data_IF_330586887578
#
_entry.id   IF_330586887578
#
_cell.length_a   1.000
_cell.length_b   1.000
_cell.length_c   1.000
_cell.angle_alpha   90.00
_cell.angle_beta   90.00
_cell.angle_gamma   90.00
#
_symmetry.space_group_name_H-M   'P 1'
#
loop_
_entity.id
_entity.type
_entity.pdbx_description
1 polymer ?
#
# COMPACT_ATOMS: atom_id res chain seq x y z
N UNK A 1 -33.74 -83.24 -12.02
CA UNK A 1 -32.35 -82.68 -12.87
C UNK A 1 -33.02 -82.38 -14.22
N UNK A 2 -33.65 -80.97 -14.52
CA UNK A 2 -34.33 -80.48 -16.06
C UNK A 2 -35.20 -79.06 -15.27
N UNK A 3 -33.62 -78.46 -15.29
CA UNK A 3 -33.90 -77.22 -16.67
C UNK A 3 -34.74 -75.94 -16.70
N UNK A 4 -33.83 -75.13 -15.76
CA UNK A 4 -34.63 -73.63 -15.79
C UNK A 4 -33.92 -72.95 -16.97
N UNK A 5 -35.33 -72.54 -17.87
CA UNK A 5 -35.31 -72.12 -19.07
C UNK A 5 -35.22 -70.44 -18.89
N UNK A 6 -34.11 -70.09 -18.91
CA UNK A 6 -33.82 -68.80 -18.91
C UNK A 6 -34.26 -67.80 -20.15
N UNK A 7 -35.09 -67.36 -20.22
CA UNK A 7 -35.53 -66.64 -21.66
C UNK A 7 -35.08 -65.08 -21.50
N UNK A 8 -33.82 -65.24 -22.46
CA UNK A 8 -33.20 -63.76 -22.38
C UNK A 8 -34.22 -62.89 -23.08
N UNK A 9 -34.61 -62.17 -22.22
CA UNK A 9 -35.12 -60.96 -22.73
C UNK A 9 -34.17 -59.88 -23.56
N UNK A 10 -34.53 -59.80 -24.74
CA UNK A 10 -33.71 -58.70 -25.64
C UNK A 10 -34.03 -57.87 -25.09
N UNK A 11 -33.29 -56.56 -24.67
CA UNK A 11 -33.16 -55.14 -24.50
C UNK A 11 -34.59 -54.64 -25.26
N UNK A 12 -35.54 -54.12 -25.48
CA UNK A 12 -36.23 -53.23 -26.41
C UNK A 12 -35.15 -51.98 -25.94
N UNK A 13 -34.53 -51.77 -27.50
CA UNK A 13 -33.57 -50.25 -27.34
C UNK A 13 -34.82 -49.11 -27.50
N UNK A 14 -35.02 -48.35 -26.44
CA UNK A 14 -36.00 -47.62 -26.25
C UNK A 14 -35.65 -46.06 -26.71
N UNK A 15 -36.69 -46.40 -27.24
CA UNK A 15 -36.73 -45.14 -28.01
C UNK A 15 -36.75 -44.04 -26.87
N UNK A 16 -35.94 -43.24 -27.29
CA UNK A 16 -35.22 -41.78 -26.49
C UNK A 16 -36.29 -40.74 -26.11
N UNK A 17 -36.57 -40.90 -24.46
CA UNK A 17 -37.97 -39.97 -23.97
C UNK A 17 -37.85 -38.51 -24.38
N UNK A 18 -38.48 -38.04 -24.92
CA UNK A 18 -37.94 -36.63 -25.39
C UNK A 18 -37.73 -35.52 -23.77
N UNK A 19 -37.81 -36.29 -22.33
CA UNK A 19 -37.80 -35.16 -21.74
C UNK A 19 -36.25 -35.56 -20.95
N UNK A 20 -35.86 -36.83 -21.20
CA UNK A 20 -34.06 -36.60 -21.15
C UNK A 20 -33.28 -36.35 -22.40
N UNK A 21 -33.94 -35.63 -23.55
CA UNK A 21 -33.39 -34.97 -24.64
C UNK A 21 -32.85 -33.57 -24.35
N UNK A 22 -33.62 -33.32 -23.93
CA UNK A 22 -33.20 -31.34 -23.92
C UNK A 22 -32.57 -31.12 -22.37
N UNK A 23 -32.68 -32.15 -21.44
CA UNK A 23 -32.02 -32.25 -20.40
C UNK A 23 -29.96 -32.38 -20.52
N UNK A 24 -29.87 -33.10 -21.53
CA UNK A 24 -28.69 -33.49 -21.99
C UNK A 24 -28.13 -32.37 -23.21
N UNK A 25 -29.06 -31.84 -23.71
CA UNK A 25 -28.73 -30.95 -25.01
C UNK A 25 -28.17 -29.80 -23.82
N UNK A 26 -28.78 -29.26 -22.58
CA UNK A 26 -28.33 -27.89 -21.55
C UNK A 26 -27.57 -28.74 -20.86
N UNK A 27 -27.03 -29.75 -20.45
CA UNK A 27 -25.60 -30.08 -19.58
C UNK A 27 -24.48 -29.84 -21.27
N UNK A 28 -24.82 -30.13 -22.31
CA UNK A 28 -24.13 -30.26 -23.87
C UNK A 28 -23.61 -28.67 -23.63
N UNK A 29 -24.25 -27.56 -23.68
CA UNK A 29 -23.98 -26.07 -23.82
C UNK A 29 -23.08 -25.36 -22.71
N UNK A 30 -23.44 -26.06 -21.24
CA UNK A 30 -22.73 -26.07 -20.23
C UNK A 30 -21.70 -26.11 -20.65
N UNK A 31 -21.14 -27.86 -20.50
CA UNK A 31 -19.90 -28.19 -21.07
C UNK A 31 -19.24 -26.91 -21.91
N UNK A 32 -19.83 -26.82 -22.97
CA UNK A 32 -19.47 -26.39 -24.58
C UNK A 32 -18.91 -24.86 -23.93
N UNK A 33 -19.91 -24.46 -23.22
CA UNK A 33 -19.66 -22.98 -22.90
C UNK A 33 -18.45 -23.10 -21.72
N UNK A 34 -18.50 -23.71 -20.75
CA UNK A 34 -17.11 -23.69 -19.76
C UNK A 34 -16.31 -23.89 -20.52
N UNK A 35 -16.12 -24.78 -21.84
CA UNK A 35 -14.56 -24.93 -22.52
C UNK A 35 -14.23 -23.53 -23.24
N UNK A 36 -15.52 -23.11 -24.03
CA UNK A 36 -15.01 -21.50 -24.63
C UNK A 36 -14.95 -20.57 -23.42
N UNK A 37 -14.81 -20.43 -22.32
CA UNK A 37 -14.51 -19.47 -21.45
C UNK A 37 -13.37 -20.11 -21.35
N UNK A 38 -13.13 -21.27 -20.49
CA UNK A 38 -11.49 -21.52 -20.26
C UNK A 38 -10.61 -21.37 -21.37
N UNK A 39 -10.69 -21.57 -22.41
CA UNK A 39 -9.79 -21.15 -23.92
C UNK A 39 -10.01 -19.52 -23.83
N UNK A 40 -10.90 -18.67 -24.03
CA UNK A 40 -10.58 -17.42 -23.83
C UNK A 40 -9.78 -17.03 -22.75
N UNK A 41 -10.04 -17.67 -21.55
CA UNK A 41 -9.07 -16.80 -20.55
C UNK A 41 -7.21 -17.43 -21.21
N UNK A 42 -7.40 -18.61 -21.29
CA UNK A 42 -5.83 -19.34 -21.48
C UNK A 42 -5.35 -18.23 -23.11
N UNK A 43 -6.17 -18.06 -23.81
CA UNK A 43 -5.63 -16.96 -25.03
C UNK A 43 -5.53 -15.57 -24.52
N UNK A 44 -6.20 -15.20 -23.54
CA UNK A 44 -5.87 -13.40 -22.76
C UNK A 44 -4.50 -13.75 -22.12
N UNK A 45 -4.38 -14.38 -21.28
CA UNK A 45 -2.98 -14.80 -20.62
C UNK A 45 -1.70 -14.84 -21.61
N UNK A 46 -2.02 -15.55 -22.52
CA UNK A 46 -0.96 -15.89 -23.79
C UNK A 46 -0.87 -14.78 -24.62
N UNK A 47 -1.49 -13.92 -25.15
CA UNK A 47 -1.58 -12.65 -25.83
C UNK A 47 -2.48 -11.46 -24.53
N UNK A 48 -1.94 -10.82 -23.62
CA UNK A 48 -2.05 -10.31 -22.88
C UNK A 48 -2.75 -8.74 -23.75
N UNK A 49 -2.40 -8.35 -24.59
CA UNK A 49 -2.43 -7.65 -25.83
C UNK A 49 -3.57 -7.62 -27.10
N UNK A 50 -4.24 -8.62 -26.58
CA UNK A 50 -5.24 -9.15 -27.58
C UNK A 50 -6.76 -8.33 -27.64
N UNK A 51 -7.56 -7.86 -28.63
CA UNK A 51 -8.93 -6.98 -28.87
C UNK A 51 -9.71 -7.73 -27.89
N UNK A 52 -9.67 -8.56 -27.40
CA UNK A 52 -10.89 -9.61 -26.75
C UNK A 52 -10.45 -9.41 -25.05
N UNK A 53 -9.12 -9.06 -24.87
CA UNK A 53 -9.00 -8.58 -23.13
C UNK A 53 -9.61 -7.30 -22.54
N UNK A 54 -10.33 -7.15 -22.01
CA UNK A 54 -10.90 -6.35 -21.25
C UNK A 54 -10.35 -5.21 -20.46
N UNK A 55 -8.94 -6.19 -20.13
CA UNK A 55 -7.87 -5.76 -19.08
C UNK A 55 -6.72 -5.34 -19.84
N UNK A 56 -6.29 -5.22 -20.83
CA UNK A 56 -4.73 -5.45 -21.26
C UNK A 56 -3.80 -4.17 -20.35
N UNK A 57 -2.90 -4.78 -20.32
CA UNK A 57 -1.54 -4.27 -19.01
C UNK A 57 -1.41 -2.84 -20.01
N UNK A 58 -0.84 -1.84 -19.35
CA UNK A 58 -0.33 -1.01 -19.69
C UNK A 58 0.56 -0.84 -20.90
N UNK A 59 0.51 -0.02 -21.99
CA UNK A 59 1.36 -0.91 -23.39
C UNK A 59 2.60 0.17 -22.93
N UNK A 60 3.77 -0.03 -22.90
CA UNK A 60 4.94 0.53 -23.00
C UNK A 60 4.83 1.62 -23.81
N UNK A 61 4.90 2.32 -23.09
CA UNK A 61 5.08 3.50 -24.32
C UNK A 61 6.26 3.15 -25.15
N UNK A 62 6.83 3.26 -26.00
CA UNK A 62 7.91 2.78 -27.10
C UNK A 62 8.50 4.20 -27.11
N UNK A 63 9.78 4.51 -26.11
CA UNK A 63 10.72 5.76 -26.26
C UNK A 63 10.79 5.73 -27.49
N UNK A 64 11.11 6.11 -28.19
CA UNK A 64 11.84 6.96 -29.21
C UNK A 64 13.30 6.65 -29.23
N UNK A 65 13.78 6.50 -30.25
CA UNK A 65 15.72 6.05 -30.12
C UNK A 65 15.75 7.58 -29.45
N UNK A 66 16.27 7.64 -28.08
CA UNK A 66 17.35 8.63 -27.27
C UNK A 66 18.39 8.86 -28.40
N UNK A 67 18.97 9.46 -28.68
CA UNK A 67 20.03 9.85 -29.89
C UNK A 67 20.95 9.59 -28.44
N UNK A 68 22.25 8.85 -28.54
CA UNK A 68 23.62 8.43 -28.11
C UNK A 68 24.49 9.72 -27.99
N UNK A 69 24.81 10.08 -26.93
CA UNK A 69 25.81 11.01 -26.16
C UNK A 69 27.27 10.78 -26.99
N UNK A 70 27.63 11.28 -28.04
CA UNK A 70 28.83 11.19 -28.77
C UNK A 70 30.00 12.06 -27.77
N UNK A 71 30.87 10.44 -27.29
CA UNK A 71 31.61 11.39 -26.01
C UNK A 71 32.79 12.04 -26.90
N UNK A 72 33.23 13.16 -26.12
CA UNK A 72 34.49 13.68 -26.83
C UNK A 72 36.10 13.02 -26.21
N UNK A 73 36.54 13.48 -26.85
CA UNK A 73 37.63 12.59 -26.74
C UNK A 73 38.56 12.53 -25.32
N UNK A 74 38.97 11.73 -24.73
CA UNK A 74 40.04 11.74 -23.89
C UNK A 74 41.11 12.31 -23.97
N UNK A 75 41.85 13.17 -23.74
CA UNK A 75 43.37 13.57 -23.83
C UNK A 75 44.23 14.19 -22.52
N UNK A 76 45.02 12.96 -22.41
CA UNK A 76 46.19 12.36 -21.87
C UNK A 76 46.74 13.98 -20.93
N UNK A 77 46.82 13.60 -19.22
CA UNK A 77 48.04 13.99 -18.82
C UNK A 77 48.43 13.06 -17.41
N UNK A 78 49.58 12.38 -17.00
CA UNK A 78 50.06 12.02 -16.01
C UNK A 78 51.22 12.73 -15.00
N UNK A 79 50.24 12.88 -13.46
CA UNK A 79 51.28 13.76 -12.79
C UNK A 79 51.02 13.10 -11.29
N UNK A 80 52.96 12.86 -11.07
CA UNK A 80 53.06 11.76 -9.57
C UNK A 80 53.18 12.72 -8.71
N UNK A 81 52.42 12.02 -7.43
CA UNK A 81 53.27 12.04 -6.19
C UNK A 81 53.88 13.59 -5.36
N UNK A 82 54.20 13.61 -4.26
CA UNK A 82 53.35 12.80 -2.86
C UNK A 82 52.54 13.51 -1.81
N UNK A 83 51.99 12.35 -0.73
CA UNK A 83 51.54 12.46 0.37
C UNK A 83 52.51 13.01 1.18
N UNK A 84 51.69 13.56 2.02
CA UNK A 84 52.16 14.17 3.28
C UNK A 84 51.30 13.68 4.52
N UNK A 85 52.10 12.74 5.34
CA UNK A 85 52.30 12.48 6.55
C UNK A 85 51.53 13.19 7.59
N UNK A 86 50.54 12.76 8.46
CA UNK A 86 49.92 12.97 9.55
C UNK A 86 50.52 12.66 10.63
N UNK A 87 51.09 14.01 10.79
CA UNK A 87 52.07 14.19 12.82
C UNK A 87 50.80 14.28 13.46
N UNK A 88 51.12 13.32 14.46
CA UNK A 88 49.61 13.31 15.59
C UNK A 88 50.52 14.27 16.90
N UNK A 89 49.78 15.90 16.95
CA UNK A 89 50.27 16.42 18.15
C UNK A 89 49.02 16.03 18.96
N UNK A 90 49.31 15.45 19.97
CA UNK A 90 48.40 15.57 21.36
C UNK A 90 48.88 16.51 21.84
N UNK A 91 48.18 17.81 22.54
CA UNK A 91 48.45 18.61 23.37
C UNK A 91 46.92 18.64 24.12
N UNK A 92 47.33 18.59 25.67
CA UNK A 92 46.27 18.72 26.74
C UNK A 92 46.27 19.93 27.15
N UNK A 93 44.63 19.43 27.36
CA UNK A 93 43.90 21.17 28.11
C UNK A 93 44.30 21.43 29.47
N UNK A 94 45.07 21.75 29.91
CA UNK A 94 45.26 22.71 30.99
C UNK A 94 44.17 23.31 31.57
N UNK A 95 43.44 22.53 32.69
CA UNK A 95 42.57 23.69 33.39
C UNK A 95 42.92 24.34 34.20
N UNK A 96 42.50 25.76 33.60
CA UNK A 96 42.87 26.80 34.37
C UNK A 96 41.02 27.70 35.24
N UNK A 97 40.67 27.40 36.56
CA UNK A 97 40.30 27.83 36.82
C UNK A 97 40.12 29.58 37.10
N UNK A 98 39.26 30.35 36.63
CA UNK A 98 39.16 31.92 36.87
C UNK A 98 37.95 32.27 36.64
N UNK A 99 37.39 32.80 38.37
CA UNK A 99 35.77 33.25 38.53
C UNK A 99 36.15 34.72 38.31
N UNK A 100 34.82 35.34 37.71
CA UNK A 100 34.22 36.83 37.54
C UNK A 100 33.26 36.70 36.71
N UNK A 101 32.37 37.60 37.07
CA UNK A 101 30.74 37.92 37.06
C UNK A 101 30.01 38.66 35.99
N UNK A 102 28.75 38.07 35.48
CA UNK A 102 28.01 39.37 34.83
C UNK A 102 27.22 38.50 33.87
N UNK A 103 25.86 37.78 33.59
CA UNK A 103 25.14 37.66 32.65
C UNK A 103 24.66 38.51 31.22
N UNK A 104 24.06 38.04 30.38
CA UNK A 104 22.86 37.94 30.51
C UNK A 104 22.21 36.37 29.92
N UNK A 105 21.19 36.31 30.12
CA UNK A 105 19.52 35.98 29.39
C UNK A 105 20.53 34.63 28.80
N UNK A 106 20.13 32.90 28.78
CA UNK A 106 19.78 32.36 27.93
C UNK A 106 18.55 32.52 27.45
N UNK A 107 18.28 32.86 25.96
CA UNK A 107 17.07 33.06 25.45
C UNK A 107 17.14 31.64 25.22
N UNK A 108 15.97 31.15 25.99
CA UNK A 108 14.63 29.68 25.73
C UNK A 108 13.88 30.54 24.36
N UNK A 109 14.17 29.56 23.23
CA UNK A 109 13.78 29.34 22.23
C UNK A 109 12.12 29.05 22.27
N UNK A 110 11.39 29.54 22.34
CA UNK A 110 9.93 29.07 22.05
C UNK A 110 9.40 28.71 21.30
N UNK A 111 9.73 27.45 21.52
CA UNK A 111 9.22 26.09 20.64
C UNK A 111 7.65 26.82 20.62
N UNK A 112 7.15 27.00 19.54
CA UNK A 112 5.02 26.92 19.05
C UNK A 112 4.68 26.10 19.70
N UNK A 113 4.18 26.36 21.11
CA UNK A 113 3.15 25.95 21.80
C UNK A 113 1.96 25.90 21.10
N UNK A 114 2.13 24.42 21.02
CA UNK A 114 0.65 23.79 19.63
C UNK A 114 -0.48 24.01 21.09
N UNK A 115 -1.49 25.50 20.45
CA UNK A 115 -2.79 25.98 20.81
C UNK A 115 -3.25 24.52 20.07
N UNK A 116 -4.32 24.00 21.31
CA UNK A 116 -4.93 22.28 21.27
C UNK A 116 -6.20 23.20 20.09
N UNK A 117 -5.82 22.82 18.27
CA UNK A 117 -7.42 23.36 17.59
C UNK A 117 -8.29 22.54 18.61
N UNK A 118 -9.30 23.35 18.07
CA UNK A 118 -10.62 22.83 18.70
C UNK A 118 -10.76 21.73 17.34
N UNK A 119 -10.61 20.38 17.96
CA UNK A 119 -10.66 19.23 17.11
C UNK A 119 -13.06 19.60 17.96
N UNK A 120 -13.32 19.42 16.45
CA UNK A 120 -15.16 18.99 16.61
C UNK A 120 -15.14 18.40 16.61
N UNK A 121 -15.53 17.71 17.92
CA UNK A 121 -15.97 16.30 17.98
C UNK A 121 -17.06 15.75 17.15
N UNK A 122 -16.64 15.39 15.86
CA UNK A 122 -17.55 14.69 15.00
C UNK A 122 -18.31 13.57 15.94
N UNK A 123 -19.39 13.75 15.92
CA UNK A 123 -20.26 12.58 16.91
C UNK A 123 -19.99 11.99 15.77
N UNK A 124 -19.92 10.27 16.62
CA UNK A 124 -19.43 8.83 16.37
C UNK A 124 -20.77 9.17 15.30
N UNK A 125 -21.01 8.82 13.83
CA UNK A 125 -21.96 8.20 13.64
C UNK A 125 -21.98 6.76 13.92
N UNK A 126 -22.58 6.22 14.18
CA UNK A 126 -22.90 4.78 14.93
C UNK A 126 -23.51 4.02 13.31
N UNK A 127 -22.70 3.34 13.31
CA UNK A 127 -21.98 2.60 12.12
C UNK A 127 -23.89 1.33 12.22
N UNK A 128 -24.69 1.92 11.50
CA UNK A 128 -25.84 0.94 11.10
C UNK A 128 -25.48 -0.22 10.07
N UNK A 129 -24.33 -0.46 10.05
CA UNK A 129 -24.01 -1.83 9.08
C UNK A 129 -23.93 -2.99 9.89
N UNK A 130 -23.11 -2.75 11.60
CA UNK A 130 -23.22 -3.96 12.22
C UNK A 130 -21.33 -4.46 12.01
N UNK A 131 -20.80 -3.66 11.14
CA UNK A 131 -19.48 -3.90 10.89
C UNK A 131 -18.82 -3.57 11.81
N UNK A 132 -17.65 -3.98 12.34
CA UNK A 132 -16.85 -3.67 13.24
C UNK A 132 -16.32 -1.55 13.42
N UNK A 133 -16.40 -1.44 14.18
CA UNK A 133 -15.79 0.17 14.11
C UNK A 133 -14.27 0.00 14.51
N UNK A 134 -13.78 1.44 13.96
CA UNK A 134 -12.37 1.13 13.81
C UNK A 134 -11.97 2.68 14.74
N UNK A 135 -10.91 2.76 15.72
CA UNK A 135 -10.14 4.32 15.82
C UNK A 135 -9.00 4.56 15.27
N UNK A 136 -8.34 5.22 14.60
CA UNK A 136 -7.31 5.69 14.37
C UNK A 136 -6.51 6.07 15.13
N UNK A 137 -4.86 5.22 15.71
CA UNK A 137 -3.95 5.70 16.59
C UNK A 137 -3.17 6.11 16.33
N UNK A 138 -2.53 7.59 16.69
CA UNK A 138 -1.33 7.91 15.45
C UNK A 138 -2.19 9.35 15.72
N UNK A 139 -1.20 10.01 14.30
CA UNK A 139 0.03 9.82 13.99
C UNK A 139 1.33 10.24 14.61
N UNK A 140 2.73 9.33 14.84
CA UNK A 140 3.38 9.05 14.93
C UNK A 140 4.21 9.25 13.59
N UNK A 141 5.98 9.78 14.20
CA UNK A 141 6.86 10.30 12.87
C UNK A 141 7.73 9.41 13.14
N UNK A 142 8.50 9.26 11.48
CA UNK A 142 9.51 8.75 12.00
C UNK A 142 10.15 8.77 10.24
N UNK A 143 11.58 8.29 10.65
CA UNK A 143 12.46 8.37 8.90
C UNK A 143 12.05 7.63 8.65
N UNK A 144 11.53 7.01 7.21
CA UNK A 144 11.15 5.66 6.22
C UNK A 144 12.29 4.90 6.10
N UNK A 145 13.04 3.81 6.22
CA UNK A 145 14.44 3.03 5.57
C UNK A 145 14.67 3.50 4.28
N UNK A 146 13.95 3.53 3.06
CA UNK A 146 14.55 3.80 1.89
C UNK A 146 14.77 5.37 2.20
N UNK A 147 15.18 6.45 3.39
CA UNK A 147 16.02 7.70 3.09
C UNK A 147 14.86 8.59 2.87
N UNK A 148 15.25 9.20 2.42
CA UNK A 148 14.62 10.75 1.62
C UNK A 148 14.04 10.60 0.49
N UNK A 149 13.46 8.99 0.15
CA UNK A 149 12.99 8.85 -1.54
C UNK A 149 11.56 9.05 -1.63
N UNK A 150 10.89 9.16 -0.93
CA UNK A 150 9.74 9.61 -0.45
C UNK A 150 9.03 10.01 1.00
N UNK A 151 7.81 10.35 0.70
CA UNK A 151 6.54 10.49 1.83
C UNK A 151 6.19 9.29 1.87
N UNK A 152 5.69 8.47 3.05
CA UNK A 152 4.92 7.14 2.88
C UNK A 152 3.95 7.32 4.59
N UNK A 153 2.68 6.46 4.08
CA UNK A 153 2.08 6.76 5.41
C UNK A 153 1.88 4.97 5.75
N UNK A 154 1.79 4.31 6.84
CA UNK A 154 1.88 2.89 7.14
C UNK A 154 1.32 2.82 8.32
N UNK A 155 1.13 1.23 8.60
CA UNK A 155 0.15 0.95 10.37
C UNK A 155 0.21 -0.32 10.16
N UNK A 156 -0.62 -0.36 11.15
CA UNK A 156 -1.38 -1.98 11.26
C UNK A 156 -2.73 -1.50 11.25
N UNK A 157 -3.64 -2.62 11.54
CA UNK A 157 -5.02 -2.87 11.73
C UNK A 157 -5.24 -4.38 12.65
N UNK A 158 -5.84 -4.04 13.69
CA UNK A 158 -5.62 -4.83 14.94
C UNK A 158 -7.01 -5.02 15.48
N UNK A 159 -7.34 -6.15 16.10
CA UNK A 159 -9.27 -6.08 16.42
C UNK A 159 -9.07 -5.81 17.90
N UNK A 160 -9.86 -5.89 19.09
CA UNK A 160 -9.92 -5.79 20.53
C UNK A 160 -9.04 -6.87 21.20
N UNK A 161 -8.37 -7.34 21.03
CA UNK A 161 -7.66 -8.27 21.48
C UNK A 161 -6.35 -8.15 21.53
N UNK A 162 -5.94 -7.30 20.40
CA UNK A 162 -4.60 -6.94 19.47
C UNK A 162 -3.99 -8.29 18.48
N UNK A 163 -5.10 -8.98 17.85
CA UNK A 163 -4.99 -10.06 17.08
C UNK A 163 -4.63 -9.14 15.80
N UNK A 164 -3.76 -9.93 14.48
CA UNK A 164 -3.59 -8.92 13.26
C UNK A 164 -4.71 -9.08 12.34
N UNK A 165 -5.41 -8.08 11.72
CA UNK A 165 -6.47 -8.08 11.02
C UNK A 165 -5.97 -8.21 9.76
N UNK A 166 -6.43 -8.73 8.48
CA UNK A 166 -5.94 -8.89 7.09
C UNK A 166 -7.08 -8.37 6.30
N UNK A 167 -7.07 -8.04 5.06
CA UNK A 167 -8.11 -7.76 3.69
C UNK A 167 -8.64 -6.35 4.45
N UNK A 168 -8.65 -6.11 5.19
CA UNK A 168 -9.12 -4.23 5.00
C UNK A 168 -8.08 -3.16 4.14
N UNK A 169 -9.22 -2.07 3.94
CA UNK A 169 -8.85 -1.00 2.84
C UNK A 169 -8.61 0.22 3.12
N UNK A 170 -7.39 0.67 3.10
CA UNK A 170 -6.51 1.83 3.90
C UNK A 170 -6.36 2.87 2.67
N UNK A 171 -7.12 3.75 2.97
CA UNK A 171 -7.44 4.83 1.50
C UNK A 171 -6.66 6.06 2.57
N UNK A 172 -6.15 7.18 1.59
CA UNK A 172 -5.26 8.46 1.94
C UNK A 172 -6.04 8.54 1.07
N UNK A 173 -6.60 9.90 1.21
CA UNK A 173 -7.28 10.96 0.25
C UNK A 173 -6.74 12.31 1.02
N UNK A 174 -7.26 13.20 -0.01
CA UNK A 174 -7.06 14.88 -0.05
C UNK A 174 -5.77 15.25 -0.67
N UNK A 175 -5.17 16.44 0.13
CA UNK A 175 -4.39 17.22 -1.15
C UNK A 175 -3.36 17.72 -0.48
N UNK A 176 -2.01 17.38 -1.18
CA UNK A 176 -0.61 17.70 -0.76
C UNK A 176 -0.11 18.89 -2.12
N UNK A 177 0.43 19.92 -1.18
CA UNK A 177 0.73 20.80 -1.92
C UNK A 177 -0.26 21.41 -3.05
N UNK A 178 -1.39 21.47 -2.80
CA UNK A 178 -2.68 21.74 -3.47
C UNK A 178 -2.85 20.97 -4.64
N UNK A 179 -2.23 19.80 -4.88
CA UNK A 179 -2.23 18.64 -5.83
C UNK A 179 -3.70 17.50 -5.13
N UNK A 180 -4.22 17.10 -5.59
CA UNK A 180 -4.58 15.86 -4.97
C UNK A 180 -3.95 14.86 -4.93
N UNK A 181 -4.19 14.00 -4.08
CA UNK A 181 -3.32 12.62 -4.15
C UNK A 181 -4.40 11.73 -4.71
N UNK A 182 -4.36 11.14 -6.11
CA UNK A 182 -4.31 9.91 -6.89
C UNK A 182 -3.27 8.67 -6.81
N UNK A 183 -3.82 7.76 -5.58
CA UNK A 183 -2.29 7.10 -5.10
C UNK A 183 -3.46 5.95 -4.77
N UNK A 184 -2.80 4.73 -5.20
CA UNK A 184 -3.92 3.41 -4.66
C UNK A 184 -3.50 3.08 -3.30
N UNK A 185 -5.19 2.92 -2.93
CA UNK A 185 -4.95 1.96 -1.97
C UNK A 185 -4.39 0.93 -1.23
N UNK A 186 -3.91 0.98 -0.55
CA UNK A 186 -3.31 -0.49 0.57
C UNK A 186 -4.13 -1.47 0.58
N UNK A 187 -3.89 -2.22 0.69
CA UNK A 187 -4.62 -3.58 2.09
C UNK A 187 -3.76 -3.66 3.14
N UNK A 188 -4.44 -3.59 4.07
CA UNK A 188 -3.80 -4.14 5.17
C UNK A 188 -3.10 -5.58 5.09
N UNK A 189 -1.88 -5.85 5.83
CA UNK A 189 -1.39 -6.99 4.82
C UNK A 189 -0.44 -7.11 4.03
N UNK A 190 -0.47 -6.00 3.07
CA UNK A 190 0.78 -5.95 2.30
C UNK A 190 1.52 -5.55 2.69
N UNK A 191 2.25 -5.54 3.36
CA UNK A 191 3.45 -4.69 4.65
C UNK A 191 3.71 -5.30 5.51
N UNK A 192 4.16 -6.52 5.39
CA UNK A 192 4.41 -7.44 6.75
C UNK A 192 5.55 -7.26 7.20
N UNK A 193 6.33 -6.16 7.25
CA UNK A 193 7.45 -6.16 7.64
C UNK A 193 7.06 -5.25 9.27
N UNK A 194 5.60 -4.21 8.98
CA UNK A 194 5.21 -4.33 10.12
C UNK A 194 4.77 -4.84 11.12
N UNK A 195 4.08 -5.51 10.76
CA UNK A 195 3.01 -6.72 11.11
C UNK A 195 2.01 -7.56 10.45
N UNK A 196 2.03 -8.29 10.81
CA UNK A 196 0.92 -9.43 9.90
C UNK A 196 -0.29 -8.51 9.38
N UNK A 197 -0.74 -7.84 10.08
CA UNK A 197 -1.67 -6.93 8.89
C UNK A 197 -1.16 -5.56 8.71
N UNK A 198 -0.01 -5.37 8.67
CA UNK A 198 0.64 -3.98 8.46
C UNK A 198 0.60 -4.08 6.83
N UNK A 199 0.72 -2.44 6.67
CA UNK A 199 0.03 -1.76 5.24
C UNK A 199 0.88 -0.49 5.26
N UNK A 200 1.68 0.01 3.85
CA UNK A 200 1.95 1.13 3.36
C UNK A 200 1.46 1.95 2.39
N UNK A 201 1.79 2.72 2.36
CA UNK A 201 1.22 3.63 0.91
C UNK A 201 2.69 5.02 0.93
N UNK A 202 2.69 5.14 -0.45
CA UNK A 202 3.80 5.69 -0.71
C UNK A 202 3.13 7.14 -1.23
N UNK A 203 2.62 7.98 -0.53
CA UNK A 203 2.27 9.74 -0.67
C UNK A 203 2.72 10.59 -1.86
N UNK A 204 4.30 10.55 -1.56
CA UNK A 204 5.01 11.79 -2.68
C UNK A 204 6.49 11.43 -3.02
N UNK A 205 6.88 11.19 -3.83
CA UNK A 205 8.33 11.12 -4.22
C UNK A 205 9.50 11.79 -3.22
N UNK A 206 8.59 13.00 -2.79
CA UNK A 206 9.70 13.65 -1.77
C UNK A 206 8.46 14.00 -0.42
N UNK A 207 9.25 14.48 0.49
CA UNK A 207 8.91 15.03 1.99
C UNK A 207 8.35 15.90 1.36
N UNK A 208 6.92 16.36 1.48
CA UNK A 208 6.22 17.63 1.64
C UNK A 208 5.26 18.26 2.82
N UNK A 209 5.19 19.37 3.38
CA UNK A 209 5.07 19.42 4.23
C UNK A 209 3.54 20.02 3.73
N UNK A 210 2.51 19.75 4.60
CA UNK A 210 1.17 19.94 4.42
C UNK A 210 0.28 20.04 6.06
N UNK A 211 -0.76 20.96 6.02
CA UNK A 211 -1.68 20.91 7.29
C UNK A 211 -3.04 21.21 7.00
N UNK A 212 -3.88 20.35 7.53
CA UNK A 212 -5.32 19.82 7.44
C UNK A 212 -5.86 19.49 5.78
N UNK A 213 -4.75 19.03 5.66
CA UNK A 213 -5.44 19.35 3.56
C UNK A 213 -5.42 17.37 3.32
N UNK A 214 -4.43 16.48 4.31
CA UNK A 214 -4.95 15.23 3.74
C UNK A 214 -5.07 14.33 5.10
N UNK A 215 -6.23 13.39 4.71
CA UNK A 215 -6.78 12.62 5.61
C UNK A 215 -6.75 10.67 5.31
N UNK A 216 -6.94 9.93 6.25
CA UNK A 216 -7.06 8.66 6.17
C UNK A 216 -8.57 7.82 6.41
N UNK A 217 -8.90 7.04 5.76
CA UNK A 217 -10.25 6.06 6.50
C UNK A 217 -9.81 4.66 6.06
N UNK A 218 -10.34 4.19 7.22
CA UNK A 218 -10.30 2.43 7.22
C UNK A 218 -11.41 1.85 6.38
N UNK A 219 -11.44 1.30 5.51
CA UNK A 219 -12.57 0.27 5.06
C UNK A 219 -12.88 -1.19 5.00
N UNK A 220 -14.09 -1.71 5.00
CA UNK A 220 -14.30 -3.19 4.89
C UNK A 220 -14.47 -3.49 3.51
N UNK A 221 -14.22 -4.47 2.95
CA UNK A 221 -14.43 -5.40 1.59
C UNK A 221 -16.16 -5.61 1.45
N UNK A 222 -16.70 -5.46 2.23
CA UNK A 222 -18.19 -5.48 2.19
C UNK A 222 -19.31 -4.25 2.08
N UNK A 223 -18.24 -3.16 2.88
CA UNK A 223 -18.89 -1.78 2.22
C UNK A 223 -18.39 -0.86 1.98
N UNK A 224 -18.57 0.10 0.90
CA UNK A 224 -18.93 1.42 0.51
C UNK A 224 -18.16 2.54 1.41
N UNK A 225 -19.08 2.61 2.62
CA UNK A 225 -18.78 3.31 3.88
C UNK A 225 -17.73 3.26 4.33
N UNK A 226 -17.06 4.03 5.17
CA UNK A 226 -15.74 3.67 5.87
C UNK A 226 -16.23 3.52 6.99
N UNK A 227 -15.42 2.57 7.22
CA UNK A 227 -15.30 1.59 9.20
C UNK A 227 -14.48 2.06 10.33
N UNK A 228 -14.12 3.44 9.94
CA UNK A 228 -13.58 4.11 10.76
C UNK A 228 -13.85 5.49 10.95
N UNK A 229 -13.39 6.32 11.84
CA UNK A 229 -13.42 7.93 12.14
C UNK A 229 -12.33 8.22 10.84
N UNK A 230 -12.33 9.22 10.56
CA UNK A 230 -12.02 10.38 8.92
C UNK A 230 -10.93 10.73 10.11
N UNK A 231 -9.35 10.21 10.02
CA UNK A 231 -8.52 11.16 10.63
C UNK A 231 -7.53 12.27 9.98
N UNK A 232 -7.78 13.39 9.71
CA UNK A 232 -6.94 14.52 9.05
C UNK A 232 -5.15 14.49 9.93
N UNK A 233 -4.37 14.62 9.21
CA UNK A 233 -3.04 14.61 9.88
C UNK A 233 -1.91 15.51 9.23
N UNK A 234 -1.03 15.85 9.74
CA UNK A 234 -0.07 16.76 9.00
C UNK A 234 1.24 16.10 8.85
N UNK A 235 1.41 16.71 7.18
CA UNK A 235 2.85 16.18 6.66
C UNK A 235 3.96 16.98 6.84
N UNK A 236 5.46 16.70 6.78
CA UNK A 236 6.57 17.46 7.16
C UNK A 236 7.60 17.54 5.81
N UNK A 237 8.16 18.39 5.90
CA UNK A 237 9.53 18.41 4.82
C UNK A 237 10.79 18.28 4.54
N UNK A 238 10.84 17.20 5.88
CA UNK A 238 12.35 16.80 6.80
C UNK A 238 11.92 15.22 6.09
N UNK A 239 13.44 14.69 5.70
CA UNK A 239 13.61 13.24 5.88
C UNK A 239 13.39 12.46 7.28
N UNK A 240 13.55 12.80 7.89
CA UNK A 240 13.28 12.69 10.01
C UNK A 240 11.82 12.05 10.00
N UNK A 241 10.96 12.52 9.42
CA UNK A 241 9.33 12.52 9.67
C UNK A 241 9.21 11.88 8.08
N UNK A 242 9.47 11.36 7.07
CA UNK A 242 8.52 11.23 6.07
C UNK A 242 8.12 9.54 6.07
N UNK A 243 8.25 9.25 7.18
CA UNK A 243 7.19 7.98 7.89
C UNK A 243 6.31 8.62 8.36
N UNK A 244 4.54 8.37 8.27
CA UNK A 244 3.54 8.50 9.05
C UNK A 244 3.28 7.32 9.36
N UNK A 245 2.93 6.90 10.84
CA UNK A 245 2.71 5.77 11.53
C UNK A 245 0.91 6.06 11.79
N UNK A 246 -0.05 5.18 11.25
CA UNK A 246 -1.34 5.30 11.66
C UNK A 246 -1.65 3.86 11.83
N UNK A 247 -2.00 3.82 13.28
CA UNK A 247 -2.97 2.25 13.37
C UNK A 247 -3.57 2.48 13.65
N UNK A 248 -5.25 1.41 12.94
CA UNK A 248 -6.49 1.38 13.28
C UNK A 248 -6.41 0.02 14.28
N UNK A 249 -7.31 0.41 15.29
CA UNK A 249 -8.16 -0.76 16.20
C UNK A 249 -9.37 -0.43 16.48
N UNK A 250 -9.68 -2.06 16.46
CA UNK A 250 -11.41 -2.06 16.63
C UNK A 250 -11.67 -1.59 17.72
N UNK A 251 -12.93 -0.99 18.29
CA UNK A 251 -13.54 -0.35 19.43
C UNK A 251 -14.06 -0.61 20.35
N UNK A 252 -15.19 -2.01 19.59
CA UNK A 252 -16.20 -2.41 20.23
C UNK A 252 -16.64 -3.59 19.32
#
# INVERSE_FOLDING_TARGET
>A
MDAFDFIDDEPKKGLLSSRGGIWRIGTLYFIVGTICLALFFVYTFVDPYNSFNPWPPPTPTEEGPVGTPTQPPTDIVPSSLPSPTITETQELPTFTTEPTPGGPTATTDPFPSITPFLTEEVTPTESLSGLPHFKADGPFYNEHQDGCNGMYVAGIVWDIYGNPLTHYIVRVNGTLDGVPLNIEDATSGSAPQYDPSGWEVKISDTPIASSGTVYIELYSLESEDPISDMLVFVTYDGCSMNLILINFIQDQ
#
